data_IF_570119861234
#
_entry.id   IF_570119861234
#
_cell.length_a   1.000
_cell.length_b   1.000
_cell.length_c   1.000
_cell.angle_alpha   90.00
_cell.angle_beta   90.00
_cell.angle_gamma   90.00
#
_symmetry.space_group_name_H-M   'P 1'
#
loop_
_entity.id
_entity.type
_entity.pdbx_description
1 polymer ?
#
# COMPACT_ATOMS: atom_id res chain seq x y z
N UNK A 1 -3.15 19.62 11.37
CA UNK A 1 -3.91 18.91 10.00
C UNK A 1 -3.84 17.35 10.39
N UNK A 2 -4.89 16.90 9.98
CA UNK A 2 -5.33 15.33 10.00
C UNK A 2 -3.71 14.62 9.62
N UNK A 3 -3.33 13.25 10.34
CA UNK A 3 -2.16 12.65 10.31
C UNK A 3 -2.54 11.41 8.35
N UNK A 4 -2.11 11.58 7.52
CA UNK A 4 -2.38 10.44 6.91
C UNK A 4 -2.50 8.72 6.96
N UNK A 5 -3.35 8.05 6.93
CA UNK A 5 -3.76 6.98 7.50
C UNK A 5 -3.70 6.20 6.60
N UNK A 6 -2.77 4.99 6.94
CA UNK A 6 -2.23 3.73 6.50
C UNK A 6 -2.87 2.48 7.19
N UNK A 7 -3.27 1.56 6.29
CA UNK A 7 -3.53 -0.08 6.49
C UNK A 7 -3.00 -1.01 5.58
N UNK A 8 -2.21 -1.60 6.86
CA UNK A 8 -1.37 -2.98 5.93
C UNK A 8 -2.04 -4.14 6.44
N UNK A 9 -1.84 -5.56 5.69
CA UNK A 9 -2.29 -6.66 6.26
C UNK A 9 -0.95 -7.59 6.08
N UNK A 10 -0.57 -8.33 7.04
CA UNK A 10 -0.08 -9.32 6.94
C UNK A 10 0.54 -10.28 7.97
N UNK A 11 0.68 -11.56 8.18
CA UNK A 11 1.01 -12.32 9.43
C UNK A 11 2.51 -12.25 9.50
N UNK A 12 3.34 -13.05 10.68
CA UNK A 12 4.73 -12.59 11.01
C UNK A 12 5.36 -13.10 9.81
N UNK A 13 5.21 -14.04 9.14
CA UNK A 13 5.88 -14.72 7.60
C UNK A 13 6.20 -13.38 6.82
N UNK A 14 5.36 -12.38 6.92
CA UNK A 14 5.82 -10.90 6.03
C UNK A 14 6.06 -10.09 6.44
N UNK A 15 6.83 -9.96 7.97
CA UNK A 15 6.65 -8.68 8.65
C UNK A 15 8.30 -8.17 8.17
N UNK A 16 9.38 -8.51 7.81
CA UNK A 16 10.25 -8.02 6.86
C UNK A 16 9.11 -6.96 5.57
N UNK A 17 8.86 -7.74 4.66
CA UNK A 17 8.10 -7.03 3.64
C UNK A 17 7.61 -6.01 4.41
N UNK A 18 6.58 -6.13 5.56
CA UNK A 18 5.91 -4.56 6.17
C UNK A 18 6.57 -4.15 6.84
N UNK A 19 7.58 -4.24 7.40
CA UNK A 19 8.86 -3.41 7.49
C UNK A 19 9.33 -2.29 6.48
N UNK A 20 9.86 -3.36 5.23
CA UNK A 20 10.26 -2.33 4.09
C UNK A 20 9.26 -1.46 3.84
N UNK A 21 8.00 -1.61 3.83
CA UNK A 21 6.97 -0.95 3.37
C UNK A 21 6.60 0.21 4.45
N UNK A 22 6.69 -0.33 5.20
CA UNK A 22 6.83 1.06 6.53
C UNK A 22 7.82 1.93 6.31
N UNK A 23 9.22 1.59 6.27
CA UNK A 23 10.28 2.04 5.63
C UNK A 23 10.35 3.63 4.63
N UNK A 24 9.69 2.86 3.73
CA UNK A 24 9.06 3.56 2.32
C UNK A 24 7.87 4.45 2.81
N UNK A 25 7.31 4.21 3.75
CA UNK A 25 5.80 5.66 3.90
C UNK A 25 6.74 6.53 4.56
N UNK A 26 7.24 5.68 5.33
CA UNK A 26 7.65 6.84 6.62
C UNK A 26 9.25 7.55 6.16
N UNK A 27 9.74 7.33 4.81
CA UNK A 27 10.75 8.21 4.22
C UNK A 27 10.53 8.89 3.94
N UNK A 28 9.22 9.20 2.97
CA UNK A 28 8.71 10.34 2.17
C UNK A 28 7.27 11.06 2.80
N UNK A 29 6.98 10.16 3.91
CA UNK A 29 6.05 11.43 4.44
C UNK A 29 5.67 11.08 6.31
N UNK A 30 5.55 12.20 6.62
CA UNK A 30 5.70 12.52 7.96
C UNK A 30 3.90 12.39 8.47
N UNK A 31 3.99 12.67 9.83
CA UNK A 31 2.30 12.62 10.45
C UNK A 31 1.86 11.35 10.13
N UNK A 32 2.14 10.37 9.58
CA UNK A 32 1.35 9.00 9.83
C UNK A 32 0.53 8.69 10.61
N UNK A 33 -0.02 8.19 10.40
CA UNK A 33 -1.01 7.20 11.46
C UNK A 33 -0.97 5.46 10.54
N UNK A 34 -0.17 4.83 11.15
CA UNK A 34 0.00 2.95 10.24
C UNK A 34 -1.06 1.85 11.36
N UNK A 35 -2.40 1.37 10.73
CA UNK A 35 -3.14 0.45 11.43
C UNK A 35 -1.76 -1.09 10.30
N UNK A 36 -1.55 -2.07 11.49
CA UNK A 36 -0.99 -3.45 10.99
C UNK A 36 -2.37 -4.45 11.09
N UNK A 37 -2.74 -4.72 10.57
CA UNK A 37 -4.24 -5.65 10.90
C UNK A 37 -2.90 -7.38 10.48
N UNK A 38 -2.96 -7.95 11.69
CA UNK A 38 -2.13 -9.39 11.96
C UNK A 38 -3.11 -10.38 12.57
N UNK A 39 -2.63 -11.55 13.01
CA UNK A 39 -2.50 -12.22 13.86
C UNK A 39 -1.50 -12.61 14.70
N UNK A 40 -0.48 -12.63 14.29
CA UNK A 40 0.68 -13.06 14.78
C UNK A 40 2.03 -12.72 14.92
N UNK A 41 1.93 -11.31 14.67
CA UNK A 41 3.30 -10.40 15.39
C UNK A 41 3.39 -10.13 16.22
N UNK A 42 4.31 -10.36 16.91
CA UNK A 42 5.03 -10.31 18.38
C UNK A 42 4.61 -8.89 18.60
N UNK A 43 4.14 -8.37 19.97
CA UNK A 43 4.42 -7.24 20.45
C UNK A 43 5.54 -6.31 20.63
N UNK A 44 7.04 -6.78 20.98
CA UNK A 44 7.78 -6.75 20.94
C UNK A 44 8.22 -5.89 19.73
N UNK A 45 7.96 -6.15 18.55
CA UNK A 45 8.03 -5.64 17.52
C UNK A 45 7.34 -4.20 16.89
N UNK A 46 6.04 -4.41 17.32
CA UNK A 46 5.32 -3.16 17.78
C UNK A 46 6.09 -2.06 18.99
N UNK A 47 6.53 -2.26 19.41
CA UNK A 47 7.02 -1.41 20.84
C UNK A 47 8.13 -0.98 20.13
N UNK A 48 9.49 -1.76 19.21
CA UNK A 48 10.23 -1.23 18.85
C UNK A 48 10.11 -0.61 17.50
N UNK A 49 9.12 -0.74 16.81
CA UNK A 49 8.40 0.54 15.66
C UNK A 49 7.84 1.87 16.06
N UNK A 50 7.55 1.49 17.16
CA UNK A 50 6.38 2.73 17.93
C UNK A 50 7.48 3.60 18.06
N UNK A 51 8.94 3.56 18.80
CA UNK A 51 9.81 4.16 18.97
C UNK A 51 10.73 4.78 17.72
N UNK A 52 11.02 4.24 16.73
CA UNK A 52 11.29 4.79 15.91
C UNK A 52 10.17 5.53 14.86
N UNK A 53 9.45 4.94 15.12
CA UNK A 53 8.28 6.43 14.01
C UNK A 53 7.59 7.49 15.31
N UNK A 54 7.81 7.20 16.05
CA UNK A 54 7.62 8.83 17.26
C UNK A 54 8.17 9.55 16.90
N UNK A 55 9.62 9.92 16.30
CA UNK A 55 10.41 10.70 15.81
C UNK A 55 10.33 11.55 14.46
N UNK A 56 8.91 10.84 13.77
CA UNK A 56 8.32 11.89 12.60
C UNK A 56 6.73 11.94 13.46
N UNK A 57 6.32 12.40 14.37
CA UNK A 57 5.40 12.08 14.80
C UNK A 57 3.95 11.53 14.13
N UNK A 58 4.80 10.04 13.80
CA UNK A 58 4.14 8.86 13.42
C UNK A 58 3.66 7.99 14.47
N UNK A 59 2.64 7.02 14.07
CA UNK A 59 1.70 6.02 14.84
C UNK A 59 1.61 4.95 14.23
N UNK A 60 2.10 3.67 15.19
CA UNK A 60 1.71 2.19 14.57
C UNK A 60 0.47 1.98 15.80
N UNK A 61 -0.19 1.15 14.73
CA UNK A 61 -1.17 0.25 15.63
C UNK A 61 -1.66 -0.77 15.50
N UNK A 62 -1.50 -2.16 16.62
CA UNK A 62 -1.42 -3.37 16.22
C UNK A 62 -3.21 -3.63 16.59
N UNK A 63 -3.47 -4.23 15.54
CA UNK A 63 -4.86 -4.63 14.93
C UNK A 63 -4.77 -6.40 15.54
N UNK A 64 -4.88 -7.44 16.09
CA UNK A 64 -4.94 -8.40 15.99
C UNK A 64 -6.49 -9.11 15.52
N UNK A 65 -6.28 -9.50 14.43
CA UNK A 65 -7.36 -10.04 13.69
C UNK A 65 -8.04 -11.40 13.38
N UNK A 66 -8.61 -11.58 14.39
CA UNK A 66 -9.15 -12.64 14.95
C UNK A 66 -10.44 -13.67 13.93
N UNK A 67 -11.05 -12.81 12.78
CA UNK A 67 -12.36 -13.43 12.97
C UNK A 67 -12.25 -14.72 12.06
N UNK A 68 -12.70 -15.42 12.91
CA UNK A 68 -12.97 -16.72 12.68
C UNK A 68 -13.35 -17.57 11.31
N UNK A 69 -14.48 -17.17 10.77
CA UNK A 69 -15.23 -16.93 9.26
C UNK A 69 -13.83 -16.94 8.43
N UNK A 70 -12.71 -16.15 8.28
CA UNK A 70 -11.97 -15.75 7.18
C UNK A 70 -11.12 -16.68 6.98
N UNK A 71 -10.73 -17.83 8.18
CA UNK A 71 -9.55 -18.77 7.71
C UNK A 71 -10.56 -20.11 7.10
N UNK A 72 -11.79 -19.89 7.18
CA UNK A 72 -12.51 -21.31 6.60
C UNK A 72 -12.72 -21.05 4.27
N UNK A 73 -12.60 -19.46 4.42
CA UNK A 73 -12.95 -18.88 2.75
C UNK A 73 -11.42 -19.71 2.29
N UNK A 74 -12.05 -20.68 1.06
CA UNK A 74 -11.06 -20.65 0.17
C UNK A 74 -9.77 -19.89 -0.55
N UNK A 75 -8.56 -20.26 -0.79
CA UNK A 75 -8.22 -19.51 -1.86
C UNK A 75 -7.79 -20.07 -2.92
N UNK A 76 -7.74 -19.36 -4.06
CA UNK A 76 -7.23 -19.64 -5.71
C UNK A 76 -6.37 -20.40 -5.22
N UNK A 77 -6.39 -21.64 -6.24
CA UNK A 77 -5.12 -22.71 -6.76
C UNK A 77 -3.98 -21.90 -6.96
N UNK A 78 -3.69 -21.18 -7.63
CA UNK A 78 -3.08 -20.30 -8.49
C UNK A 78 -2.97 -19.03 -7.82
N UNK A 79 -1.13 -19.11 -6.77
CA UNK A 79 -1.46 -17.99 -5.72
C UNK A 79 -0.68 -18.34 -4.39
N UNK A 80 0.25 -19.32 -4.48
CA UNK A 80 0.90 -19.85 -2.77
C UNK A 80 1.22 -19.32 -2.48
N UNK A 81 1.41 -17.89 -2.88
CA UNK A 81 1.59 -16.77 -1.95
C UNK A 81 0.91 -15.75 -1.31
N UNK A 82 -0.59 -16.35 -1.35
CA UNK A 82 -1.95 -15.76 -0.62
C UNK A 82 -2.37 -16.41 0.38
N UNK A 83 -2.49 -15.68 1.07
CA UNK A 83 -3.08 -16.15 2.33
C UNK A 83 -4.54 -15.56 2.88
N UNK A 84 -5.03 -16.16 3.93
CA UNK A 84 -6.21 -15.68 4.21
C UNK A 84 -6.30 -14.25 4.53
N UNK A 85 -5.08 -13.21 4.86
CA UNK A 85 -5.05 -12.32 5.49
C UNK A 85 -5.13 -11.07 4.33
N UNK A 86 -5.37 -11.17 2.78
CA UNK A 86 -5.75 -10.88 1.42
C UNK A 86 -7.60 -10.24 1.90
N UNK A 87 -8.35 -10.93 2.53
CA UNK A 87 -9.61 -10.69 3.49
C UNK A 87 -9.65 -9.31 4.30
N UNK A 88 -8.47 -9.17 4.79
CA UNK A 88 -8.28 -8.58 6.17
C UNK A 88 -8.98 -6.84 5.99
N UNK A 89 -8.74 -6.42 4.94
CA UNK A 89 -9.02 -5.24 4.03
C UNK A 89 -10.44 -4.68 4.24
N UNK A 90 -11.31 -5.84 4.39
CA UNK A 90 -12.91 -6.25 4.35
C UNK A 90 -13.29 -5.24 5.80
N UNK A 91 -12.62 -5.53 6.45
CA UNK A 91 -12.70 -4.94 8.50
C UNK A 91 -12.18 -3.79 8.58
N UNK A 92 -11.82 -2.63 7.71
CA UNK A 92 -11.63 -1.52 7.72
C UNK A 92 -12.75 -0.77 8.61
N UNK A 93 -13.47 -0.66 8.18
CA UNK A 93 -14.84 -0.14 8.97
C UNK A 93 -15.06 -0.44 10.31
N UNK A 94 -14.78 -1.22 10.97
CA UNK A 94 -14.74 -2.43 12.36
C UNK A 94 -13.87 -1.94 13.32
N UNK A 95 -12.26 -1.46 12.63
CA UNK A 95 -11.31 -1.21 13.45
C UNK A 95 -10.65 0.11 13.16
N UNK A 96 -11.08 1.00 11.96
CA UNK A 96 -10.48 2.24 11.71
C UNK A 96 -11.37 3.25 11.86
N UNK A 97 -11.08 4.21 12.64
CA UNK A 97 -11.90 5.61 12.89
C UNK A 97 -12.17 6.41 11.91
N UNK A 98 -11.07 6.61 11.46
CA UNK A 98 -10.38 7.74 10.48
C UNK A 98 -11.45 7.57 9.24
N UNK A 99 -11.75 8.35 8.31
CA UNK A 99 -12.97 8.41 7.24
C UNK A 99 -12.19 8.48 5.77
N UNK A 100 -11.66 8.72 5.21
CA UNK A 100 -10.07 8.27 4.69
C UNK A 100 -8.64 7.96 5.04
N UNK A 101 -8.95 6.26 3.82
CA UNK A 101 -7.74 5.19 4.92
C UNK A 101 -7.35 4.90 3.24
N UNK A 102 -5.99 4.80 3.07
CA UNK A 102 -5.43 4.37 2.21
C UNK A 102 -4.83 2.99 2.45
N UNK A 103 -5.22 1.77 1.78
CA UNK A 103 -5.27 0.28 1.93
C UNK A 103 -3.52 0.30 1.04
N UNK A 104 -2.67 -0.41 1.49
CA UNK A 104 -1.83 -0.98 0.98
C UNK A 104 -1.17 -2.51 1.33
N UNK A 105 -1.13 -3.33 -0.21
CA UNK A 105 -0.45 -4.67 0.45
C UNK A 105 0.99 -4.19 0.84
N UNK A 106 1.67 -5.62 1.24
CA UNK A 106 3.06 -5.04 1.91
C UNK A 106 4.18 -5.90 0.84
N UNK A 107 4.00 -5.96 -0.70
CA UNK A 107 4.78 -6.22 -1.83
C UNK A 107 4.53 -5.22 -2.64
N UNK A 108 4.79 -3.90 -1.85
CA UNK A 108 4.93 -2.35 -2.33
C UNK A 108 5.95 -1.37 -1.36
N UNK A 109 6.41 -0.39 -2.51
CA UNK A 109 7.02 0.84 -1.94
C UNK A 109 6.58 1.96 -2.52
N UNK A 110 6.48 2.78 -1.24
CA UNK A 110 7.01 3.81 -1.41
C UNK A 110 7.65 4.97 -2.10
N UNK A 111 7.70 5.76 -3.09
CA UNK A 111 8.41 6.64 -3.84
C UNK A 111 9.06 7.90 -3.76
N UNK A 112 7.79 9.06 -3.06
CA UNK A 112 7.44 10.36 -3.60
C UNK A 112 6.49 10.23 -1.89
N UNK A 113 6.03 11.60 -1.38
CA UNK A 113 5.07 11.63 -0.93
C UNK A 113 4.24 11.62 -1.12
N UNK A 114 2.68 11.14 -0.60
CA UNK A 114 1.52 10.93 -0.89
C UNK A 114 0.36 12.01 -0.61
N UNK A 115 0.61 13.18 -0.68
CA UNK A 115 -0.76 14.29 0.18
C UNK A 115 -1.25 14.34 -0.92
N UNK A 116 -1.14 14.52 -2.25
CA UNK A 116 -1.99 14.63 -3.10
C UNK A 116 -2.87 13.34 -3.74
N UNK A 117 -2.60 12.35 -3.32
CA UNK A 117 -3.25 11.05 -3.38
C UNK A 117 -4.41 10.75 -1.99
N UNK A 118 -4.05 12.07 -0.91
CA UNK A 118 -4.88 11.62 0.47
C UNK A 118 -6.02 13.09 -0.29
N UNK A 119 -5.71 13.94 -1.29
CA UNK A 119 -6.45 14.83 -1.80
C UNK A 119 -7.38 15.27 -2.69
N UNK A 120 -7.55 13.46 -3.19
CA UNK A 120 -8.28 13.09 -4.30
C UNK A 120 -9.95 13.09 -3.46
N UNK A 121 -10.86 13.96 -4.38
CA UNK A 121 -12.02 13.84 -4.10
C UNK A 121 -12.95 12.63 -4.47
N UNK A 122 -13.41 12.17 -2.54
CA UNK A 122 -14.19 10.68 -2.78
C UNK A 122 -15.67 11.04 -2.25
N UNK A 123 -16.61 11.89 -2.95
CA UNK A 123 -17.80 12.51 -2.47
C UNK A 123 -18.59 11.37 -3.43
N UNK A 124 -19.40 10.80 -2.69
CA UNK A 124 -20.17 9.34 -2.76
C UNK A 124 -19.42 8.59 -3.71
N UNK A 125 -18.52 8.30 -3.60
CA UNK A 125 -17.48 7.58 -3.87
C UNK A 125 -16.61 6.35 -2.80
N UNK A 126 -16.89 5.13 -3.29
CA UNK A 126 -16.57 3.77 -1.96
C UNK A 126 -15.21 3.77 -2.10
N UNK A 127 -14.59 4.32 -3.34
CA UNK A 127 -12.60 4.25 -3.28
C UNK A 127 -12.17 4.68 -4.38
N UNK A 128 -10.86 4.73 -4.74
CA UNK A 128 -10.29 5.33 -5.62
C UNK A 128 -9.27 4.20 -5.79
N UNK A 129 -8.73 3.60 -6.82
CA UNK A 129 -7.58 2.55 -7.22
C UNK A 129 -7.26 2.62 -8.58
N UNK A 130 -6.10 2.29 -9.81
CA UNK A 130 -5.66 1.74 -10.60
C UNK A 130 -6.20 0.84 -10.93
N UNK A 131 -6.33 0.35 -12.47
CA UNK A 131 -6.62 -0.16 -12.80
C UNK A 131 -5.35 -1.48 -13.17
N UNK A 132 -5.74 -2.79 -13.65
CA UNK A 132 -5.69 -4.00 -13.62
C UNK A 132 -4.69 -3.54 -14.68
N UNK A 133 -3.38 -3.42 -14.89
CA UNK A 133 -3.03 -3.15 -16.26
C UNK A 133 -2.53 -4.55 -16.92
N UNK A 134 -2.26 -5.65 -16.54
CA UNK A 134 -2.20 -6.95 -17.00
C UNK A 134 -4.06 -7.33 -17.34
N UNK A 135 -4.27 -7.50 -18.36
CA UNK A 135 -5.76 -8.01 -18.80
C UNK A 135 -6.09 -7.47 -20.06
N UNK A 136 -7.53 -7.89 -19.87
CA UNK A 136 -8.29 -7.14 -20.92
C UNK A 136 -9.59 -6.45 -20.20
N UNK A 137 -9.95 -7.26 -18.82
CA UNK A 137 -10.65 -6.77 -18.62
C UNK A 137 -10.85 -4.95 -17.59
N UNK A 138 -11.91 -4.33 -17.59
CA UNK A 138 -12.13 -3.45 -16.85
C UNK A 138 -12.20 -3.24 -15.50
N UNK A 139 -11.44 -4.30 -14.79
CA UNK A 139 -11.26 -3.66 -12.97
C UNK A 139 -10.39 -3.36 -12.77
N UNK A 140 -9.93 -2.69 -11.57
CA UNK A 140 -9.16 -2.10 -10.31
C UNK A 140 -8.47 -3.37 -9.54
N UNK A 141 -7.08 -3.02 -9.80
CA UNK A 141 -6.13 -3.88 -8.41
C UNK A 141 -6.10 -3.20 -7.81
N UNK A 142 -6.37 -4.15 -6.00
CA UNK A 142 -7.20 -4.33 -4.77
C UNK A 142 -5.79 -4.08 -4.25
N UNK A 143 -4.45 -3.49 -4.18
CA UNK A 143 -3.27 -3.21 -3.79
C UNK A 143 -2.77 -2.71 -3.26
N UNK A 144 -3.52 -1.27 -4.06
CA UNK A 144 -3.66 -0.18 -3.43
C UNK A 144 -4.93 0.64 -3.59
N UNK A 145 -5.71 1.04 -2.58
CA UNK A 145 -7.43 1.42 -2.56
C UNK A 145 -7.27 2.70 -1.39
N UNK A 146 -7.46 3.97 -1.79
CA UNK A 146 -7.67 5.28 -1.07
C UNK A 146 -9.37 4.91 -0.97
N UNK A 147 -9.23 4.83 -0.09
CA UNK A 147 -10.83 3.96 0.47
C UNK A 147 -11.48 5.29 1.51
N UNK A 148 -12.78 5.53 0.82
CA UNK A 148 -13.80 6.41 1.83
C UNK A 148 -14.39 5.71 2.81
N UNK A 149 -13.65 5.41 3.91
CA UNK A 149 -14.39 4.34 5.10
C UNK A 149 -15.52 5.13 5.60
N UNK A 150 -16.07 6.19 5.82
CA UNK A 150 -16.95 6.73 6.06
C UNK A 150 -18.38 6.16 5.31
N UNK A 151 -17.98 6.12 3.79
CA UNK A 151 -18.72 5.62 2.93
C UNK A 151 -19.05 4.08 2.86
N UNK A 152 -18.50 3.30 3.01
CA UNK A 152 -18.18 2.05 3.70
C UNK A 152 -18.74 1.61 4.92
N UNK A 153 -18.79 2.45 5.94
CA UNK A 153 -19.60 2.29 7.16
C UNK A 153 -21.67 2.47 6.87
N UNK A 154 -21.13 3.61 6.40
CA UNK A 154 -22.61 3.93 5.68
C UNK A 154 -23.96 3.42 4.95
N UNK A 155 -22.78 2.25 3.86
CA UNK A 155 -23.89 1.51 2.82
C UNK A 155 -23.38 0.20 3.07
N UNK A 156 -22.68 -0.06 4.43
CA UNK A 156 -22.56 -1.63 4.97
C UNK A 156 -21.63 -2.23 3.89
N UNK A 157 -20.88 -1.89 2.93
CA UNK A 157 -19.74 -2.26 2.11
C UNK A 157 -18.86 -3.60 2.59
N UNK A 158 -18.88 -3.12 4.21
CA UNK A 158 -18.27 -4.64 4.85
C UNK A 158 -19.01 -5.80 4.82
N UNK A 159 -20.47 -5.75 4.56
CA UNK A 159 -21.10 -6.56 4.95
C UNK A 159 -21.80 -7.29 3.65
N UNK A 160 -21.73 -6.30 2.57
CA UNK A 160 -21.88 -6.94 1.50
C UNK A 160 -20.55 -8.09 0.97
N UNK A 161 -19.49 -7.51 1.07
CA UNK A 161 -18.07 -8.17 0.89
C UNK A 161 -18.04 -9.39 1.36
N UNK A 162 -18.90 -9.70 2.77
CA UNK A 162 -18.42 -10.91 3.72
C UNK A 162 -19.75 -11.28 2.69
N UNK A 163 -20.84 -10.98 2.51
CA UNK A 163 -21.76 -12.33 2.12
C UNK A 163 -21.56 -12.79 0.71
N UNK A 164 -20.54 -11.57 -0.43
CA UNK A 164 -20.41 -12.22 -1.36
C UNK A 164 -19.32 -13.34 -1.64
N UNK A 165 -18.09 -13.34 -0.37
CA UNK A 165 -17.64 -14.48 0.19
C UNK A 165 -17.79 -15.49 0.46
N UNK A 166 -18.00 -15.61 1.70
CA UNK A 166 -19.06 -16.66 2.30
C UNK A 166 -19.52 -17.69 1.18
N UNK A 167 -20.60 -17.31 0.42
CA UNK A 167 -21.27 -17.61 -0.79
C UNK A 167 -20.36 -18.18 -2.10
N UNK A 168 -19.48 -17.20 -2.55
CA UNK A 168 -18.62 -17.59 -3.55
C UNK A 168 -17.01 -17.88 -3.66
N UNK A 169 -16.66 -18.34 -2.13
CA UNK A 169 -15.06 -17.87 -1.70
C UNK A 169 -14.28 -19.44 -2.84
N UNK A 170 -14.99 -20.31 -3.31
CA UNK A 170 -14.80 -21.63 -3.90
C UNK A 170 -14.43 -21.02 -5.29
N UNK A 171 -14.98 -20.13 -6.16
CA UNK A 171 -14.99 -19.77 -7.59
C UNK A 171 -14.63 -18.74 -7.72
N UNK A 172 -13.65 -17.90 -6.70
CA UNK A 172 -13.02 -16.74 -6.67
C UNK A 172 -11.82 -16.76 -7.79
N UNK A 173 -11.79 -16.23 -8.85
CA UNK A 173 -10.42 -16.42 -9.48
C UNK A 173 -9.12 -15.44 -8.86
N UNK A 174 -9.60 -14.39 -8.18
CA UNK A 174 -8.84 -13.37 -7.22
C UNK A 174 -8.56 -13.09 -6.20
N UNK A 175 -9.58 -13.94 -5.09
CA UNK A 175 -9.87 -13.75 -3.83
C UNK A 175 -10.74 -13.08 -3.67
N UNK A 176 -10.03 -12.01 -2.90
CA UNK A 176 -10.77 -10.33 -2.17
C UNK A 176 -10.65 -9.61 -3.65
N UNK A 177 -10.07 -9.49 -4.41
CA UNK A 177 -9.86 -8.47 -5.45
C UNK A 177 -10.86 -8.78 -6.64
N UNK A 178 -11.51 -10.01 -7.01
CA UNK A 178 -12.57 -9.99 -7.21
C UNK A 178 -14.15 -9.91 -6.79
N UNK A 179 -14.15 -9.84 -5.65
CA UNK A 179 -15.50 -9.36 -4.88
C UNK A 179 -15.25 -7.79 -4.75
N UNK A 180 -14.34 -7.29 -4.34
CA UNK A 180 -14.48 -5.84 -4.37
C UNK A 180 -14.74 -5.26 -5.60
N UNK A 181 -13.79 -5.95 -7.03
CA UNK A 181 -14.99 -5.49 -8.29
C UNK A 181 -16.12 -5.81 -8.68
N UNK A 182 -16.71 -6.79 -8.36
CA UNK A 182 -18.11 -7.23 -7.99
C UNK A 182 -18.65 -5.85 -7.09
N UNK A 183 -18.34 -5.12 -6.13
CA UNK A 183 -19.51 -4.71 -4.97
C UNK A 183 -19.22 -3.41 -5.65
N UNK A 184 -18.23 -2.89 -5.97
CA UNK A 184 -17.94 -1.26 -6.25
C UNK A 184 -18.41 -1.25 -8.14
N UNK A 185 -18.13 -2.21 -8.98
CA UNK A 185 -18.43 -2.23 -10.20
C UNK A 185 -17.32 -1.15 -10.84
N UNK A 186 -18.68 -0.31 -11.55
CA UNK A 186 -17.77 0.87 -12.46
C UNK A 186 -18.01 2.54 -10.84
N UNK A 187 -18.28 2.24 -10.09
CA UNK A 187 -18.31 2.94 -8.36
C UNK A 187 -17.17 3.78 -7.92
N UNK A 188 -16.03 3.52 -8.30
CA UNK A 188 -15.00 3.91 -8.33
C UNK A 188 -14.26 5.32 -8.84
N UNK A 189 -13.06 6.07 -7.98
CA UNK A 189 -12.21 6.86 -8.84
C UNK A 189 -11.71 6.50 -9.01
N UNK A 190 -10.88 6.66 -10.38
CA UNK A 190 -9.55 5.97 -11.19
C UNK A 190 -8.66 7.02 -10.95
N UNK A 191 -7.70 6.62 -10.46
CA UNK A 191 -6.20 6.83 -10.22
C UNK A 191 -5.36 7.01 -11.46
N UNK A 192 -4.21 7.53 -11.14
CA UNK A 192 -3.56 7.52 -12.40
C UNK A 192 -2.62 6.29 -11.98
N UNK A 193 -1.80 5.88 -13.13
CA UNK A 193 -0.99 4.68 -12.87
C UNK A 193 0.05 4.63 -11.88
N UNK A 194 0.52 5.96 -11.80
CA UNK A 194 1.87 6.01 -10.92
C UNK A 194 2.05 5.97 -9.42
N UNK A 195 0.04 5.72 -8.78
CA UNK A 195 -0.03 5.17 -7.78
C UNK A 195 -0.34 3.87 -7.57
N UNK A 196 -0.13 3.28 -8.31
CA UNK A 196 -0.11 1.54 -8.13
C UNK A 196 0.76 0.75 -9.78
N UNK A 197 1.87 1.39 -9.88
CA UNK A 197 2.50 0.82 -10.50
C UNK A 197 3.11 -0.77 -10.70
N UNK A 198 2.10 -1.26 -11.36
CA UNK A 198 1.88 -3.18 -11.21
C UNK A 198 3.21 -3.40 -12.03
N UNK A 199 4.43 -4.46 -11.33
CA UNK A 199 5.30 -5.08 -12.31
C UNK A 199 5.60 -6.27 -11.56
N UNK A 200 6.49 -7.05 -11.98
CA UNK A 200 5.82 -8.96 -12.24
C UNK A 200 5.55 -10.03 -13.23
N UNK A 201 4.86 -9.15 -13.88
CA UNK A 201 4.10 -9.95 -15.29
C UNK A 201 4.82 -9.44 -16.38
N UNK A 202 5.95 -8.53 -16.38
CA UNK A 202 6.72 -8.21 -17.60
C UNK A 202 6.81 -9.77 -18.82
N UNK A 203 7.33 -10.51 -18.72
CA UNK A 203 7.36 -11.86 -19.24
C UNK A 203 5.94 -12.28 -19.94
N UNK A 204 5.03 -11.97 -19.13
CA UNK A 204 3.94 -12.30 -19.51
C UNK A 204 3.01 -11.70 -20.15
N UNK A 205 3.24 -10.02 -20.16
CA UNK A 205 2.98 -9.06 -21.03
C UNK A 205 3.91 -9.18 -22.49
N UNK A 206 5.39 -9.30 -22.31
CA UNK A 206 5.74 -9.48 -23.35
C UNK A 206 4.90 -10.72 -24.54
N UNK A 207 4.80 -11.45 -24.29
CA UNK A 207 4.26 -12.70 -24.35
C UNK A 207 2.92 -12.70 -25.32
N UNK A 208 1.86 -11.69 -24.52
CA UNK A 208 0.67 -11.18 -25.27
C UNK A 208 0.65 -9.69 -26.03
N UNK A 209 1.73 -9.36 -26.27
CA UNK A 209 2.51 -7.97 -27.18
C UNK A 209 1.71 -6.54 -26.20
N UNK A 210 1.81 -7.15 -25.04
CA UNK A 210 1.21 -5.82 -24.10
C UNK A 210 2.28 -4.46 -24.04
N UNK A 211 2.75 -4.60 -25.12
CA UNK A 211 4.34 -3.48 -24.61
C UNK A 211 4.35 -2.26 -24.18
N UNK A 212 2.99 -1.53 -24.09
CA UNK A 212 2.40 -0.04 -23.25
C UNK A 212 2.95 -0.30 -22.25
N UNK A 213 2.99 -1.40 -21.54
CA UNK A 213 3.01 -1.78 -19.95
C UNK A 213 4.67 -1.00 -19.98
N UNK A 214 5.42 -1.06 -20.42
CA UNK A 214 6.80 -0.80 -20.42
C UNK A 214 7.37 1.17 -20.74
N UNK A 215 6.47 1.36 -21.30
CA UNK A 215 6.42 3.05 -21.77
C UNK A 215 6.08 3.65 -20.89
N UNK A 216 5.48 3.18 -19.54
CA UNK A 216 5.30 3.99 -18.05
C UNK A 216 7.08 4.67 -17.87
N UNK A 217 7.17 6.17 -18.04
CA UNK A 217 8.23 6.97 -17.59
C UNK A 217 8.67 6.48 -16.00
N UNK A 218 9.89 5.98 -16.02
CA UNK A 218 10.27 6.00 -14.90
C UNK A 218 11.20 7.04 -14.41
N UNK A 219 11.56 8.04 -14.45
CA UNK A 219 11.88 9.16 -14.26
C UNK A 219 10.94 10.34 -14.30
N UNK A 220 10.77 11.09 -13.00
CA UNK A 220 10.63 10.37 -11.62
C UNK A 220 9.92 9.01 -11.60
N UNK A 221 10.73 7.99 -10.51
CA UNK A 221 10.35 6.77 -10.05
C UNK A 221 8.61 7.12 -9.52
N UNK A 222 7.41 5.91 -10.27
CA UNK A 222 6.08 6.18 -9.94
C UNK A 222 6.35 6.41 -8.46
N UNK A 223 4.95 6.50 -7.99
CA UNK A 223 4.80 7.08 -6.81
C UNK A 223 4.54 5.62 -5.59
N UNK A 224 3.78 4.54 -6.24
CA UNK A 224 3.75 3.42 -5.09
C UNK A 224 4.45 2.41 -6.29
N UNK A 225 5.45 1.67 -6.24
CA UNK A 225 5.95 0.12 -7.29
C UNK A 225 5.22 -0.91 -6.40
N UNK A 226 4.34 -1.42 -7.36
CA UNK A 226 3.76 -2.67 -6.49
C UNK A 226 4.16 -3.97 -7.36
N UNK A 227 4.82 -4.78 -6.95
CA UNK A 227 5.81 -6.10 -7.49
C UNK A 227 4.68 -7.26 -7.20
N UNK A 228 3.73 -7.49 -7.71
CA UNK A 228 2.96 -8.24 -8.64
C UNK A 228 3.57 -9.46 -8.61
N UNK A 229 3.18 -11.18 -8.98
CA UNK A 229 3.65 -12.45 -9.41
C UNK A 229 4.24 -13.08 -8.21
N UNK A 230 5.02 -13.85 -8.52
CA UNK A 230 5.63 -14.95 -7.23
C UNK A 230 6.98 -14.54 -7.95
N UNK A 231 7.40 -13.77 -8.74
CA UNK A 231 8.61 -13.21 -8.79
C UNK A 231 8.77 -11.49 -7.97
N UNK A 232 9.43 -12.26 -6.71
CA UNK A 232 9.40 -10.74 -6.18
C UNK A 232 10.71 -10.24 -5.60
N UNK A 233 10.79 -8.49 -5.70
CA UNK A 233 12.59 -8.62 -5.47
C UNK A 233 13.09 -8.98 -4.23
N UNK A 234 12.71 -10.02 -3.43
CA UNK A 234 13.58 -10.23 -2.46
C UNK A 234 13.70 -11.89 -2.47
N UNK A 235 13.34 -12.66 -3.83
CA UNK A 235 13.48 -13.96 -4.09
C UNK A 235 15.29 -13.61 -4.41
N UNK A 236 15.62 -14.93 -4.26
CA UNK A 236 17.29 -15.18 -4.60
C UNK A 236 17.73 -14.76 -6.30
N UNK A 237 16.74 -15.30 -7.02
CA UNK A 237 17.03 -15.23 -8.59
C UNK A 237 16.12 -14.50 -9.34
N UNK A 238 15.52 -13.45 -8.45
CA UNK A 238 14.42 -12.38 -9.04
C UNK A 238 15.14 -11.90 -10.17
N UNK A 239 14.75 -11.66 -11.17
CA UNK A 239 15.05 -10.52 -12.49
C UNK A 239 14.13 -9.54 -12.76
N UNK A 240 13.00 -8.91 -11.88
CA UNK A 240 12.29 -8.32 -12.15
C UNK A 240 13.05 -6.69 -11.99
N UNK A 241 11.99 -6.17 -12.53
CA UNK A 241 12.37 -4.72 -12.86
C UNK A 241 12.65 -3.86 -11.86
N UNK A 242 13.38 -2.89 -11.15
CA UNK A 242 12.96 -1.82 -10.28
C UNK A 242 13.35 -2.94 -8.76
N UNK A 243 13.80 -3.97 -9.02
CA UNK A 243 14.12 -4.53 -7.62
C UNK A 243 14.79 -3.99 -6.79
N UNK A 244 16.27 -3.57 -7.58
CA UNK A 244 16.70 -2.12 -6.72
C UNK A 244 16.18 -1.07 -5.91
N UNK A 245 15.17 -1.00 -6.21
CA UNK A 245 14.25 0.35 -5.33
C UNK A 245 13.73 -0.34 -3.81
N UNK A 246 13.31 -1.36 -3.88
CA UNK A 246 12.35 -2.31 -2.86
C UNK A 246 13.59 -2.29 -1.78
N UNK A 247 14.78 -3.15 -2.20
CA UNK A 247 15.94 -3.37 -1.51
C UNK A 247 16.56 -2.18 -0.83
N UNK A 248 16.77 -0.97 -1.37
CA UNK A 248 17.22 0.26 -0.69
C UNK A 248 16.48 0.58 0.36
N UNK A 249 14.90 0.57 0.54
CA UNK A 249 14.14 0.73 1.49
C UNK A 249 14.52 -0.03 2.63
N UNK A 250 14.18 -2.04 1.60
CA UNK A 250 14.69 -2.78 3.20
C UNK A 250 15.68 -2.55 3.81
N UNK A 251 16.76 -2.16 3.13
CA UNK A 251 18.49 -1.68 3.90
C UNK A 251 18.69 -0.74 5.18
N UNK A 252 17.25 0.50 4.46
CA UNK A 252 17.56 1.35 5.49
C UNK A 252 17.67 1.39 6.92
N UNK A 253 18.52 2.46 7.84
CA UNK A 253 18.06 2.12 9.06
C UNK A 253 17.07 3.11 9.43
N UNK A 254 16.77 2.99 10.36
CA UNK A 254 15.36 3.79 10.97
C UNK A 254 16.07 5.41 11.27
N UNK A 255 17.41 5.42 11.84
CA UNK A 255 17.94 6.54 12.36
C UNK A 255 18.09 6.71 10.55
N UNK A 256 18.91 6.78 9.18
CA UNK A 256 18.45 7.67 8.64
C UNK A 256 16.75 7.95 7.60
N UNK A 257 16.25 7.31 8.46
CA UNK A 257 14.57 7.71 8.03
C UNK A 257 14.42 9.21 8.83
N UNK A 258 15.12 9.38 10.20
CA UNK A 258 14.45 10.10 10.98
C UNK A 258 15.23 11.00 10.84
N UNK A 259 16.59 10.95 10.29
CA UNK A 259 17.70 12.08 10.15
C UNK A 259 17.36 13.49 9.11
N UNK A 260 16.87 12.85 8.09
CA UNK A 260 16.17 13.20 7.06
C UNK A 260 15.48 15.11 7.18
N UNK A 261 14.81 15.01 7.97
CA UNK A 261 14.50 16.18 8.16
C UNK A 261 15.60 17.02 8.53
N UNK A 262 16.38 17.05 9.61
CA UNK A 262 17.51 17.65 10.15
C UNK A 262 18.19 18.06 8.73
N UNK A 263 18.77 17.12 7.60
CA UNK A 263 19.13 17.49 6.69
C UNK A 263 18.39 18.43 5.56
N UNK A 264 17.40 18.33 5.40
CA UNK A 264 16.12 19.24 4.65
C UNK A 264 16.74 20.85 5.19
N UNK A 265 16.39 20.65 6.81
CA UNK A 265 16.30 22.05 7.35
C UNK A 265 18.08 22.74 7.49
N UNK A 266 18.84 22.01 7.56
CA UNK A 266 20.16 22.32 6.98
C UNK A 266 20.15 22.88 6.21
N UNK A 267 20.30 22.03 5.05
CA UNK A 267 19.92 22.86 3.34
C UNK A 267 19.43 23.91 2.92
N UNK A 268 18.39 24.38 3.92
CA UNK A 268 17.19 25.28 3.73
C UNK A 268 17.77 26.57 4.31
N UNK A 269 18.33 26.39 5.85
CA UNK A 269 19.14 27.30 6.17
C UNK A 269 20.53 27.61 5.45
N UNK A 270 20.89 26.64 5.07
CA UNK A 270 22.76 27.09 3.90
C UNK A 270 22.13 27.98 2.87
N UNK A 271 20.74 27.94 1.86
CA UNK A 271 20.45 28.45 0.55
C UNK A 271 19.88 29.62 1.38
N UNK A 272 19.20 29.80 2.78
CA UNK A 272 19.33 31.18 3.21
C UNK A 272 20.57 32.31 3.29
N UNK A 273 21.17 31.28 3.48
CA UNK A 273 22.65 32.49 4.52
C UNK A 273 23.30 32.68 3.26
N UNK A 274 23.46 31.96 2.05
CA UNK A 274 23.77 32.11 0.77
C UNK A 274 23.16 33.44 0.01
N UNK A 275 21.98 33.38 0.21
CA UNK A 275 20.98 34.26 -0.41
C UNK A 275 21.35 35.83 0.09
N UNK A 276 21.30 35.87 1.37
CA UNK A 276 21.27 36.93 1.84
C UNK A 276 23.26 37.35 2.42
N UNK A 277 24.21 36.49 1.81
CA UNK A 277 25.42 36.80 1.87
C UNK A 277 25.95 37.76 0.80
N UNK A 278 25.26 37.47 -0.25
CA UNK A 278 25.45 38.26 -1.67
C UNK A 278 24.70 39.90 -1.90
N UNK A 279 23.88 39.82 -0.90
CA UNK A 279 23.92 41.88 -0.74
C UNK A 279 24.39 42.99 -0.25
N UNK A 280 25.69 41.90 0.33
CA UNK A 280 26.43 43.22 1.13
C UNK A 280 27.77 42.69 0.62
N UNK A 281 27.86 43.73 -0.89
CA UNK A 281 29.20 43.80 -1.41
C UNK A 281 29.14 45.35 -2.67
#
# INVERSE_FOLDING_TARGET
MNKKVFVLAGDYGYIRQIETTLKSICYHNSDVKIYIFNQDIPQEWFVFIREKMAYRNSEIVDIKLFEGNMRNWSLPPVGQHINFMTFARYFIPSFVSEDIVLYLDCDLVVTRDLTDLFSIDLTNKPLAAVKVIYGLEDRFNAGVLLINNAYWKENAIQQELIEITEREHGHLPEADQTVLNIVMGENYVLLDDTYNFQIGYDQVADNRGQYFIFELPLTPLPAIIHYLSADKPWNTYSVGRLREVWWKYNQLEWSQINNQEELVVKKSKYQVLIITGSQKL
#
